data_IF_961374947801
#
_entry.id   IF_961374947801
#
_cell.length_a   1.000
_cell.length_b   1.000
_cell.length_c   1.000
_cell.angle_alpha   90.00
_cell.angle_beta   90.00
_cell.angle_gamma   90.00
#
_symmetry.space_group_name_H-M   'P 1'
#
loop_
_entity.id
_entity.type
_entity.pdbx_description
1 polymer ?
#
# COMPACT_ATOMS: atom_id res chain seq x y z
N UNK A 1 -1.51 -19.12 48.17
CA UNK A 1 -1.18 -19.89 47.19
C UNK A 1 -2.06 -19.66 45.59
N UNK A 2 -3.08 -18.97 46.01
CA UNK A 2 -4.31 -18.56 44.85
C UNK A 2 -3.60 -16.71 45.07
N UNK A 3 -3.16 -15.88 45.90
CA UNK A 3 -2.44 -14.67 45.11
C UNK A 3 -1.10 -14.60 44.38
N UNK A 4 -0.68 -15.70 44.38
CA UNK A 4 0.59 -15.34 43.37
C UNK A 4 0.00 -15.95 41.94
N UNK A 5 -0.88 -16.35 41.58
CA UNK A 5 -1.08 -16.60 40.43
C UNK A 5 -1.67 -15.33 39.59
N UNK A 6 -2.66 -14.62 40.44
CA UNK A 6 -2.99 -13.44 39.77
C UNK A 6 -2.05 -12.11 39.24
N UNK A 7 -0.79 -12.66 39.85
CA UNK A 7 0.00 -11.22 39.40
C UNK A 7 0.95 -12.32 38.32
N UNK A 8 0.39 -13.59 38.14
CA UNK A 8 1.29 -13.78 37.19
C UNK A 8 0.59 -13.91 35.65
N UNK A 9 -0.67 -13.25 35.75
CA UNK A 9 -1.35 -13.12 34.44
C UNK A 9 -1.16 -11.50 33.84
N UNK A 10 -0.76 -11.09 34.89
CA UNK A 10 -0.93 -9.32 34.66
C UNK A 10 0.18 -9.03 33.65
N UNK A 11 1.29 -9.94 34.04
CA UNK A 11 2.42 -9.89 32.93
C UNK A 11 2.63 -10.56 31.73
N UNK A 12 1.51 -10.82 31.48
CA UNK A 12 1.60 -11.54 30.04
C UNK A 12 0.31 -10.86 29.13
N UNK A 13 0.10 -9.93 29.00
CA UNK A 13 -0.57 -8.65 28.29
C UNK A 13 0.52 -7.66 27.88
N UNK A 14 1.21 -7.36 28.18
CA UNK A 14 1.93 -6.74 27.17
C UNK A 14 2.91 -7.06 26.20
N UNK A 15 2.69 -7.70 25.41
CA UNK A 15 3.24 -8.08 24.26
C UNK A 15 2.18 -7.65 22.91
N UNK A 16 2.29 -6.33 23.34
CA UNK A 16 2.33 -5.65 21.88
C UNK A 16 2.69 -6.10 20.76
N UNK A 17 2.53 -7.31 20.30
CA UNK A 17 3.44 -7.69 18.95
C UNK A 17 4.03 -6.65 18.28
N UNK A 18 5.10 -6.68 18.52
CA UNK A 18 6.08 -5.99 17.62
C UNK A 18 5.88 -6.53 16.44
N UNK A 19 5.56 -6.19 15.56
CA UNK A 19 4.94 -6.70 14.22
C UNK A 19 7.06 -6.25 13.78
N UNK A 20 7.79 -7.59 13.72
CA UNK A 20 8.41 -7.18 13.32
C UNK A 20 8.81 -6.74 11.78
N UNK A 21 9.31 -5.95 11.65
CA UNK A 21 9.02 -5.20 10.28
C UNK A 21 10.47 -5.76 9.39
N UNK A 22 9.78 -6.35 8.75
CA UNK A 22 11.40 -6.93 7.31
C UNK A 22 11.50 -6.01 6.97
N UNK A 23 13.56 -6.14 7.10
CA UNK A 23 13.88 -4.81 5.94
C UNK A 23 13.76 -4.91 5.01
N UNK A 24 13.30 -6.23 4.72
CA UNK A 24 13.51 -6.40 2.73
C UNK A 24 12.13 -6.04 1.83
N UNK A 25 10.98 -5.57 3.28
CA UNK A 25 9.87 -4.81 2.32
C UNK A 25 9.34 -3.42 2.27
N UNK A 26 10.70 -2.59 1.84
CA UNK A 26 10.46 -1.30 2.72
C UNK A 26 9.38 -0.35 1.69
N UNK A 27 9.51 -0.80 0.34
CA UNK A 27 8.20 -0.05 -0.07
C UNK A 27 6.83 0.11 0.05
N UNK A 28 6.55 -1.55 0.43
CA UNK A 28 5.27 -1.29 0.80
C UNK A 28 4.69 -0.84 2.11
N UNK A 29 6.19 -0.70 3.53
CA UNK A 29 6.11 0.31 4.01
C UNK A 29 5.88 1.76 4.18
N UNK A 30 6.36 2.47 3.07
CA UNK A 30 6.29 3.63 2.67
C UNK A 30 4.59 3.93 2.21
N UNK A 31 4.08 3.10 1.56
CA UNK A 31 2.77 3.42 0.89
C UNK A 31 1.94 3.18 2.48
N UNK A 32 2.09 2.32 3.57
CA UNK A 32 1.04 2.46 4.56
C UNK A 32 1.73 4.15 6.17
N UNK A 33 2.92 3.76 5.62
CA UNK A 33 3.22 5.16 6.17
C UNK A 33 2.86 6.29 5.43
N UNK A 34 2.59 6.46 4.26
CA UNK A 34 2.03 7.87 3.73
C UNK A 34 0.78 7.76 4.08
N UNK A 35 -0.31 6.75 4.01
CA UNK A 35 -1.47 6.49 4.06
C UNK A 35 -1.75 6.98 5.76
N UNK A 36 -1.11 6.32 6.69
CA UNK A 36 -1.57 6.90 7.92
C UNK A 36 -0.96 8.00 8.19
N UNK A 37 -0.04 8.82 7.53
CA UNK A 37 0.16 10.51 7.40
C UNK A 37 -0.80 11.50 6.87
N UNK A 38 -1.55 10.75 6.00
CA UNK A 38 -2.66 11.78 5.35
C UNK A 38 -4.06 11.48 5.54
N UNK A 39 -4.15 10.02 5.18
CA UNK A 39 -5.37 9.29 6.30
C UNK A 39 -5.97 9.26 7.65
N UNK A 40 -4.95 8.80 8.37
CA UNK A 40 -4.84 9.07 9.97
C UNK A 40 -5.34 7.73 10.10
N UNK A 41 -5.18 6.68 9.26
CA UNK A 41 -5.62 5.00 9.78
C UNK A 41 -4.66 4.41 8.62
N UNK A 42 -4.56 2.96 8.49
CA UNK A 42 -3.71 1.96 8.14
C UNK A 42 -4.11 1.70 6.42
N UNK A 43 -3.18 1.52 5.74
CA UNK A 43 -3.21 1.07 4.27
C UNK A 43 -4.06 0.07 4.30
N UNK A 44 -4.05 -0.72 5.38
CA UNK A 44 -4.34 -2.21 5.30
C UNK A 44 -6.12 -2.18 4.76
N UNK A 45 -6.84 -1.61 4.96
CA UNK A 45 -7.92 -0.76 4.83
C UNK A 45 -7.91 -0.82 3.48
N UNK A 46 -7.28 -0.77 2.35
CA UNK A 46 -7.43 -1.00 0.28
C UNK A 46 -6.71 -2.88 0.06
N UNK A 47 -5.94 -2.93 1.41
CA UNK A 47 -5.16 -4.54 1.15
C UNK A 47 -6.26 -5.34 0.65
N UNK A 48 -6.44 -6.25 -0.65
CA UNK A 48 -7.42 -7.11 -0.85
C UNK A 48 -8.95 -6.54 -1.16
N UNK A 49 -9.27 -5.46 -1.60
CA UNK A 49 -10.17 -4.79 -1.91
C UNK A 49 -10.14 -4.60 -3.49
N UNK A 50 -11.58 -4.88 -3.88
CA UNK A 50 -11.80 -5.04 -5.55
C UNK A 50 -11.14 -5.94 -6.34
N UNK A 51 -10.45 -5.82 -7.43
CA UNK A 51 -10.12 -6.13 -8.30
C UNK A 51 -8.59 -5.88 -8.55
N UNK A 52 -8.31 -4.78 -8.35
CA UNK A 52 -7.00 -4.36 -8.37
C UNK A 52 -6.27 -3.27 -6.88
N UNK A 53 -6.89 -3.60 -5.94
CA UNK A 53 -5.94 -2.81 -4.33
C UNK A 53 -5.40 -4.51 -4.12
N UNK A 54 -4.10 -4.89 -4.40
CA UNK A 54 -3.69 -5.98 -4.02
C UNK A 54 -2.09 -6.64 -4.68
N UNK A 55 -2.05 -7.34 -4.80
CA UNK A 55 -1.24 -8.41 -5.47
C UNK A 55 -1.57 -8.59 -7.10
N UNK A 56 -0.91 -8.20 -8.00
CA UNK A 56 -1.55 -7.83 -9.30
C UNK A 56 -2.82 -7.24 -9.91
N UNK A 57 -2.92 -7.43 -10.87
CA UNK A 57 -4.67 -6.60 -11.14
C UNK A 57 -5.22 -6.84 -12.87
N UNK A 58 -6.95 -6.74 -12.17
CA UNK A 58 -7.27 -7.44 -13.72
C UNK A 58 -8.97 -7.08 -13.73
N UNK A 59 -9.33 -6.55 -14.52
CA UNK A 59 -11.18 -6.58 -14.73
C UNK A 59 -11.22 -5.26 -14.36
N UNK A 60 -12.39 -5.16 -14.53
CA UNK A 60 -13.04 -3.68 -14.83
C UNK A 60 -12.93 -3.32 -12.76
N UNK A 61 -12.55 -2.24 -12.40
CA UNK A 61 -12.83 -1.70 -11.20
C UNK A 61 -14.09 -1.85 -10.46
N UNK A 62 -14.18 -2.29 -9.29
CA UNK A 62 -15.40 -2.39 -8.74
C UNK A 62 -16.05 -1.36 -8.29
N UNK A 63 -15.72 -0.44 -7.99
CA UNK A 63 -15.84 1.04 -7.43
C UNK A 63 -14.82 2.06 -8.22
N UNK A 64 -14.75 3.67 -7.28
CA UNK A 64 -13.69 4.93 -7.07
C UNK A 64 -12.56 4.11 -6.42
N UNK A 65 -12.64 3.39 -5.15
CA UNK A 65 -11.38 3.02 -4.19
C UNK A 65 -10.76 2.18 -5.24
N UNK A 66 -11.04 1.40 -6.03
CA UNK A 66 -10.37 0.00 -6.74
C UNK A 66 -10.09 0.53 -8.04
N UNK A 67 -10.81 1.44 -8.71
CA UNK A 67 -10.16 2.17 -9.79
C UNK A 67 -8.71 3.18 -9.20
N UNK A 68 -8.84 3.68 -8.08
CA UNK A 68 -7.44 4.18 -7.68
C UNK A 68 -6.16 3.39 -7.67
N UNK A 69 -6.71 2.30 -7.15
CA UNK A 69 -5.47 1.11 -7.32
C UNK A 69 -5.09 0.81 -8.93
N UNK A 70 -5.81 0.45 -9.15
CA UNK A 70 -5.65 0.30 -11.18
C UNK A 70 -4.89 1.32 -11.47
N UNK A 71 -5.11 2.53 -11.10
CA UNK A 71 -4.01 3.46 -11.48
C UNK A 71 -2.93 3.35 -11.07
N UNK A 72 -2.30 3.40 -9.60
CA UNK A 72 -1.08 2.98 -9.19
C UNK A 72 -0.63 2.09 -9.22
N UNK A 73 -1.27 0.38 -10.24
CA UNK A 73 -0.59 -0.30 -10.26
C UNK A 73 0.41 0.19 -12.39
N UNK A 74 -0.73 0.98 -12.85
CA UNK A 74 -0.69 1.16 -13.62
C UNK A 74 0.81 2.45 -13.76
N UNK A 75 0.75 3.13 -12.85
CA UNK A 75 1.90 4.02 -12.40
C UNK A 75 3.21 3.50 -12.37
N UNK A 76 3.18 2.36 -11.45
CA UNK A 76 4.52 1.80 -11.12
C UNK A 76 4.82 0.60 -12.58
N UNK A 77 3.86 0.27 -13.57
CA UNK A 77 4.01 -0.23 -14.15
C UNK A 77 4.73 0.58 -15.74
N UNK A 78 4.51 1.58 -15.65
CA UNK A 78 4.87 2.83 -15.96
C UNK A 78 6.30 3.33 -15.88
N UNK A 79 6.70 3.17 -14.31
CA UNK A 79 7.95 3.68 -13.96
C UNK A 79 8.90 1.94 -14.81
N UNK A 80 8.82 0.91 -14.64
CA UNK A 80 9.19 0.21 -15.47
C UNK A 80 9.36 0.19 -16.82
N UNK A 81 8.37 0.37 -17.44
CA UNK A 81 8.06 0.73 -19.08
C UNK A 81 9.02 1.46 -19.66
N UNK A 82 9.21 2.54 -19.07
CA UNK A 82 9.87 3.17 -19.04
C UNK A 82 11.46 3.47 -18.67
N UNK A 83 11.59 2.55 -18.13
CA UNK A 83 13.04 1.96 -17.54
C UNK A 83 13.70 3.16 -16.53
N UNK A 84 12.86 3.46 -15.87
CA UNK A 84 12.94 4.50 -14.47
C UNK A 84 13.49 3.59 -13.17
N UNK A 85 12.66 2.38 -13.14
CA UNK A 85 12.57 1.52 -12.25
C UNK A 85 13.26 0.38 -13.33
N UNK A 86 14.14 -0.98 -12.63
CA UNK A 86 14.91 -1.74 -13.58
C UNK A 86 13.61 -2.90 -13.51
N UNK A 87 13.13 -3.19 -12.73
CA UNK A 87 12.23 -4.24 -12.64
C UNK A 87 11.02 -4.04 -11.54
N UNK A 88 10.02 -4.98 -11.62
CA UNK A 88 8.90 -5.11 -10.61
C UNK A 88 9.12 -5.22 -8.96
N UNK A 89 10.50 -6.38 -9.12
CA UNK A 89 10.46 -6.77 -8.07
C UNK A 89 11.03 -5.66 -6.71
N UNK A 90 12.19 -4.31 -7.60
CA UNK A 90 12.56 -3.39 -6.98
C UNK A 90 10.95 -2.29 -6.83
N UNK A 91 9.82 -2.74 -6.94
CA UNK A 91 8.68 -1.59 -6.82
C UNK A 91 7.74 -2.07 -5.26
N UNK A 92 8.43 -3.48 -5.02
CA UNK A 92 7.46 -3.63 -3.72
C UNK A 92 9.19 -3.78 -2.23
N UNK A 93 10.57 -3.00 -2.76
CA UNK A 93 11.96 -3.73 -2.08
C UNK A 93 12.69 -1.83 -2.08
N UNK A 94 12.21 -1.36 -3.00
CA UNK A 94 12.77 -0.20 -2.71
C UNK A 94 12.28 1.02 -1.91
N UNK A 95 13.52 1.86 -0.93
CA UNK A 95 12.93 2.78 -0.06
C UNK A 95 13.19 4.08 -0.70
N UNK A 96 12.45 5.08 -0.91
CA UNK A 96 12.51 6.20 -0.68
C UNK A 96 12.16 7.27 -0.06
N UNK A 97 12.44 8.66 0.19
CA UNK A 97 12.73 9.38 1.46
C UNK A 97 11.26 10.23 1.49
N UNK A 98 10.58 10.61 2.20
CA UNK A 98 9.56 11.31 2.51
C UNK A 98 9.09 11.77 3.78
N UNK A 99 8.15 12.84 3.97
CA UNK A 99 8.77 13.63 5.05
C UNK A 99 6.83 13.77 5.36
N UNK A 100 6.11 13.86 6.50
CA UNK A 100 4.86 14.30 6.95
C UNK A 100 5.16 15.19 7.41
N UNK A 101 4.14 16.49 6.76
CA UNK A 101 3.85 18.09 6.99
C UNK A 101 2.76 18.24 7.28
N UNK A 102 1.77 18.09 8.53
CA UNK A 102 0.43 18.89 8.59
C UNK A 102 -0.26 17.35 7.94
N UNK A 103 -0.19 16.30 8.21
CA UNK A 103 -0.77 15.52 7.46
C UNK A 103 -0.87 15.21 6.12
N UNK A 104 0.32 16.23 5.73
CA UNK A 104 0.74 15.99 3.92
C UNK A 104 1.90 15.29 4.00
N UNK A 105 1.91 14.26 3.23
CA UNK A 105 2.90 13.55 2.51
C UNK A 105 3.67 14.37 1.78
N UNK A 106 5.08 14.64 2.14
CA UNK A 106 6.40 15.60 0.98
C UNK A 106 7.34 14.57 0.31
N UNK A 107 7.40 13.88 -0.79
CA UNK A 107 8.57 12.94 -0.87
C UNK A 107 9.82 14.30 -1.14
N UNK A 108 10.85 13.75 -0.59
CA UNK A 108 12.35 14.44 -0.85
C UNK A 108 12.77 14.65 -2.08
N UNK A 109 13.17 15.65 -2.14
CA UNK A 109 13.70 15.97 -3.45
C UNK A 109 14.84 15.63 -3.85
N UNK A 110 15.77 14.53 -2.45
CA UNK A 110 16.74 13.48 -3.17
C UNK A 110 16.33 11.94 -3.98
N UNK A 111 15.01 12.23 -3.65
CA UNK A 111 14.92 10.84 -4.43
C UNK A 111 15.07 11.12 -5.78
N UNK A 112 15.51 10.42 -6.96
CA UNK A 112 15.77 10.18 -8.38
C UNK A 112 15.55 9.31 -9.04
N UNK A 113 15.17 8.72 -10.03
CA UNK A 113 14.72 7.79 -10.34
C UNK A 113 13.57 6.92 -10.00
N UNK A 114 13.56 5.60 -10.10
CA UNK A 114 12.96 4.94 -9.26
C UNK A 114 12.32 5.48 -8.02
N UNK A 115 13.18 6.09 -7.19
CA UNK A 115 12.65 6.03 -5.80
C UNK A 115 11.58 7.26 -5.89
N UNK A 116 12.00 8.24 -6.85
CA UNK A 116 11.37 9.14 -6.94
C UNK A 116 9.78 9.39 -7.80
N UNK A 117 9.53 8.15 -8.53
CA UNK A 117 8.37 7.91 -9.56
C UNK A 117 7.18 6.57 -8.28
N UNK A 118 8.00 5.93 -7.34
CA UNK A 118 7.41 5.22 -6.39
C UNK A 118 7.12 6.23 -5.95
N UNK A 119 7.79 7.29 -4.93
CA UNK A 119 6.84 8.22 -3.94
C UNK A 119 5.96 8.99 -4.71
N UNK A 120 5.84 9.35 -5.45
CA UNK A 120 4.82 10.54 -6.36
C UNK A 120 3.70 9.51 -6.88
N UNK A 121 3.68 8.04 -7.11
CA UNK A 121 2.76 6.98 -7.44
C UNK A 121 2.18 6.24 -6.14
N UNK A 122 2.58 6.63 -4.92
CA UNK A 122 2.45 6.18 -3.54
C UNK A 122 1.28 7.19 -2.95
N UNK A 123 1.93 8.67 -3.37
CA UNK A 123 1.00 10.15 -2.85
C UNK A 123 -0.27 9.71 -3.96
N UNK A 124 -0.45 9.55 -4.90
CA UNK A 124 -1.22 9.59 -5.95
C UNK A 124 -2.06 8.69 -5.56
N UNK A 125 -2.02 8.10 -5.20
CA UNK A 125 -3.33 7.00 -4.67
C UNK A 125 -3.74 7.40 -3.50
N UNK A 126 -2.51 7.57 -2.25
CA UNK A 126 -3.67 8.24 -1.45
C UNK A 126 -4.17 9.29 -1.29
N UNK A 127 -3.91 10.22 -2.25
CA UNK A 127 -4.66 11.54 -2.85
C UNK A 127 -5.94 11.16 -3.63
N UNK A 128 -5.73 9.90 -3.94
CA UNK A 128 -6.92 9.37 -4.61
C UNK A 128 -7.87 8.87 -3.54
N UNK A 129 -7.61 7.89 -2.52
CA UNK A 129 -8.47 7.59 -1.65
C UNK A 129 -8.63 8.56 -0.92
N UNK A 130 -8.49 9.65 -0.77
CA UNK A 130 -9.32 10.74 0.25
C UNK A 130 -10.48 11.18 -0.08
N UNK A 131 -10.78 11.24 -1.42
CA UNK A 131 -12.10 11.35 -2.26
C UNK A 131 -12.83 10.59 -1.97
N UNK A 132 -13.07 9.52 -1.05
CA UNK A 132 -13.87 8.39 -0.39
C UNK A 132 -13.78 7.90 0.43
N UNK A 133 -14.91 7.59 1.38
CA UNK A 133 -15.28 6.88 2.90
C UNK A 133 -14.05 6.13 2.98
N UNK A 134 -13.42 5.73 4.13
CA UNK A 134 -13.03 4.78 4.61
C UNK A 134 -13.59 3.65 4.23
N UNK A 135 -12.82 2.33 3.99
CA UNK A 135 -13.86 1.26 3.22
C UNK A 135 -13.75 0.21 4.96
N UNK A 136 -14.79 0.47 5.15
CA UNK A 136 -15.85 -0.48 6.54
C UNK A 136 -15.62 -2.10 6.12
N UNK A 137 -15.64 -2.37 4.81
CA UNK A 137 -15.72 -3.58 4.24
C UNK A 137 -14.99 -3.61 2.86
N UNK A 138 -14.25 -5.25 2.25
CA UNK A 138 -13.33 -5.83 1.22
C UNK A 138 -14.37 -5.39 0.06
N UNK A 139 -15.01 -4.84 -0.86
CA UNK A 139 -15.87 -5.09 -2.08
C UNK A 139 -14.54 -6.48 -2.73
N UNK A 140 -15.65 -7.15 -3.23
CA UNK A 140 -15.07 -8.81 -3.96
C UNK A 140 -14.97 -8.61 -5.51
N UNK A 141 -13.89 -8.64 -6.07
CA UNK A 141 -13.69 -8.82 -7.61
C UNK A 141 -14.82 -9.71 -8.05
N UNK A 142 -15.56 -9.47 -8.90
CA UNK A 142 -15.82 -10.71 -10.22
C UNK A 142 -15.03 -10.79 -10.98
N UNK A 143 -14.51 -12.28 -10.65
CA UNK A 143 -13.42 -12.74 -11.77
C UNK A 143 -14.36 -13.40 -12.61
N UNK A 144 -15.35 -13.52 -12.63
CA UNK A 144 -16.16 -14.41 -13.71
C UNK A 144 -16.65 -13.34 -14.88
N UNK A 145 -16.84 -11.95 -14.52
CA UNK A 145 -17.07 -11.21 -15.61
C UNK A 145 -15.56 -10.67 -16.39
N UNK A 146 -15.28 -10.95 -17.78
CA UNK A 146 -13.93 -11.21 -18.87
C UNK A 146 -13.75 -9.93 -18.94
N UNK A 147 -12.04 -9.75 -18.81
CA UNK A 147 -11.24 -9.02 -18.67
C UNK A 147 -10.36 -8.93 -20.13
N UNK A 148 -10.36 -8.13 -20.75
CA UNK A 148 -8.78 -8.73 -22.29
C UNK A 148 -7.76 -8.75 -21.68
N UNK A 149 -7.16 -9.51 -21.87
CA UNK A 149 -5.91 -9.83 -21.34
C UNK A 149 -5.22 -8.68 -22.20
N UNK A 150 -4.84 -7.78 -21.09
CA UNK A 150 -3.71 -6.67 -21.25
C UNK A 150 -2.31 -7.54 -21.49
N UNK A 151 -1.47 -7.22 -22.68
CA UNK A 151 -0.26 -8.51 -22.30
C UNK A 151 0.97 -7.64 -21.46
N UNK A 152 0.54 -6.65 -20.40
CA UNK A 152 1.65 -6.04 -20.23
C UNK A 152 0.90 -6.01 -17.98
N UNK A 153 0.15 -7.29 -18.27
CA UNK A 153 -0.12 -7.41 -16.61
C UNK A 153 0.28 -8.97 -16.36
N UNK A 154 1.56 -9.07 -16.10
CA UNK A 154 2.13 -10.22 -15.05
C UNK A 154 2.73 -9.51 -14.11
N UNK A 155 1.74 -8.98 -12.86
CA UNK A 155 2.42 -8.91 -11.21
C UNK A 155 1.09 -10.38 -10.65
#
# INVERSE_FOLDING_TARGET
MKTLIFLLFLALSLDAALVRRDPNLKALWNLEEVTECELHYNALHYNNYGCWCGIGGSHEPVDGIDECCMHHDKCYDAAVDNKICPDVEIEYVDDYTWHCINSTAICSEKNMGCKAALCDCDKIVVECWKKYPKPEKKAKCNRTLWAPKTEHFEH
#
